data_IF_156817201129
#
_entry.id   IF_156817201129
#
_cell.length_a   1.000
_cell.length_b   1.000
_cell.length_c   1.000
_cell.angle_alpha   90.00
_cell.angle_beta   90.00
_cell.angle_gamma   90.00
#
_symmetry.space_group_name_H-M   'P 1'
#
loop_
_entity.id
_entity.type
_entity.pdbx_description
1 polymer ?
#
# COMPACT_ATOMS: atom_id res chain seq x y z
N UNK A 1 -3.44 -21.84 28.18
CA UNK A 1 -2.57 -21.76 27.10
C UNK A 1 -1.64 -22.50 28.39
N UNK A 2 -0.35 -23.48 27.90
CA UNK A 2 0.53 -24.15 29.01
C UNK A 2 0.83 -23.24 29.60
N UNK A 3 1.51 -23.21 30.96
CA UNK A 3 1.94 -22.22 31.70
C UNK A 3 3.82 -22.07 31.76
N UNK A 4 3.98 -22.50 31.14
CA UNK A 4 5.70 -22.41 30.53
C UNK A 4 6.07 -22.21 29.54
N UNK A 5 5.38 -21.45 28.83
CA UNK A 5 5.78 -20.94 27.29
C UNK A 5 7.24 -19.70 27.52
N UNK A 6 8.19 -20.04 27.39
CA UNK A 6 9.21 -18.64 27.32
C UNK A 6 9.28 -17.78 26.36
N UNK A 7 8.67 -16.31 27.29
CA UNK A 7 8.47 -15.69 26.13
C UNK A 7 9.64 -15.06 25.65
N UNK A 8 10.28 -15.29 24.58
CA UNK A 8 11.52 -14.33 24.15
C UNK A 8 11.08 -13.26 23.19
N UNK A 9 11.73 -12.03 23.70
CA UNK A 9 11.84 -10.58 22.92
C UNK A 9 13.18 -10.94 21.74
N UNK A 10 12.70 -10.90 21.02
CA UNK A 10 13.41 -10.72 19.45
C UNK A 10 13.37 -9.08 18.96
N UNK A 11 12.94 -8.17 19.20
CA UNK A 11 12.85 -6.78 18.91
C UNK A 11 13.96 -6.05 18.80
N UNK A 12 14.79 -6.59 19.08
CA UNK A 12 16.13 -5.73 19.43
C UNK A 12 17.20 -6.79 18.38
N UNK A 13 17.03 -7.47 17.53
CA UNK A 13 17.73 -8.39 16.96
C UNK A 13 16.62 -8.03 15.54
N UNK A 14 15.61 -8.32 15.27
CA UNK A 14 14.85 -8.55 14.16
C UNK A 14 14.88 -7.27 13.82
N UNK A 15 14.51 -5.82 14.23
CA UNK A 15 13.85 -4.66 13.81
C UNK A 15 15.34 -3.92 12.92
N UNK A 16 16.66 -4.10 13.72
CA UNK A 16 17.78 -3.44 13.12
C UNK A 16 18.09 -4.13 11.99
N UNK A 17 17.90 -5.75 12.02
CA UNK A 17 17.90 -6.64 10.64
C UNK A 17 17.38 -6.33 9.74
N UNK A 18 16.04 -5.99 9.55
CA UNK A 18 15.28 -5.21 8.81
C UNK A 18 15.26 -4.19 8.18
N UNK A 19 15.50 -3.16 9.06
CA UNK A 19 15.98 -1.60 8.73
C UNK A 19 17.31 -2.14 7.80
N UNK A 20 18.30 -2.79 8.16
CA UNK A 20 19.86 -3.18 7.69
C UNK A 20 19.33 -3.37 5.91
N UNK A 21 18.38 -4.21 6.08
CA UNK A 21 17.89 -4.83 5.02
C UNK A 21 17.27 -3.47 4.01
N UNK A 22 16.39 -2.74 4.35
CA UNK A 22 16.16 -2.03 3.67
C UNK A 22 16.81 -1.16 2.84
N UNK A 23 17.65 -0.85 3.89
CA UNK A 23 19.04 0.68 3.66
C UNK A 23 19.92 -0.29 2.49
N UNK A 24 20.06 -1.26 2.52
CA UNK A 24 21.09 -2.30 1.43
C UNK A 24 20.08 -2.19 0.36
N UNK A 25 18.53 -2.55 -0.13
CA UNK A 25 17.98 -2.88 -1.15
C UNK A 25 17.61 -1.39 -1.85
N UNK A 26 17.50 -0.08 -0.80
CA UNK A 26 17.38 0.80 -1.35
C UNK A 26 18.16 2.13 -1.36
N UNK A 27 18.95 1.95 -0.32
CA UNK A 27 20.29 3.33 -0.38
C UNK A 27 19.52 4.70 0.07
N UNK A 28 19.72 5.45 -0.09
CA UNK A 28 19.82 7.02 0.26
C UNK A 28 18.60 7.38 -0.80
N UNK A 29 17.36 6.48 -1.77
CA UNK A 29 16.12 6.68 -2.57
C UNK A 29 15.20 8.20 -1.85
N UNK A 30 15.63 8.38 -0.44
CA UNK A 30 14.88 9.64 -0.27
C UNK A 30 15.09 11.03 -0.58
N UNK A 31 16.25 11.20 -0.99
CA UNK A 31 16.91 12.69 -0.91
C UNK A 31 16.10 13.54 -1.31
N UNK A 32 15.37 14.82 -0.76
CA UNK A 32 14.88 15.83 -1.76
C UNK A 32 13.47 15.23 -1.79
N UNK A 33 12.95 14.31 -1.05
CA UNK A 33 11.57 13.75 -1.29
C UNK A 33 11.17 13.82 0.66
N UNK A 34 9.97 14.58 0.93
CA UNK A 34 9.22 14.90 1.82
C UNK A 34 8.01 14.32 2.09
N UNK A 35 7.81 13.32 3.13
CA UNK A 35 7.26 12.09 3.12
C UNK A 35 6.20 12.82 4.79
N UNK A 36 4.74 12.88 4.96
CA UNK A 36 4.34 12.60 6.33
C UNK A 36 3.61 11.37 6.30
N UNK A 37 4.16 10.42 7.53
CA UNK A 37 3.92 9.58 7.94
C UNK A 37 2.74 9.13 8.84
N UNK A 38 1.68 8.43 9.10
CA UNK A 38 0.80 8.29 9.86
C UNK A 38 0.57 7.05 10.06
N UNK A 39 1.19 6.96 11.67
CA UNK A 39 1.35 5.14 11.75
C UNK A 39 0.15 5.18 13.11
N UNK A 40 -1.05 5.72 12.98
CA UNK A 40 -2.05 5.38 13.49
C UNK A 40 -2.17 5.22 15.14
N UNK A 41 -0.86 4.90 15.17
CA UNK A 41 -0.51 4.84 16.89
C UNK A 41 -0.66 3.03 17.00
N UNK A 42 -0.28 2.86 15.85
CA UNK A 42 -0.04 1.06 15.93
C UNK A 42 1.28 0.99 15.61
N UNK A 43 1.97 -0.84 15.01
CA UNK A 43 3.09 -0.87 14.93
C UNK A 43 3.88 -0.17 14.07
N UNK A 44 3.51 0.41 13.20
CA UNK A 44 4.14 0.49 12.27
C UNK A 44 5.00 1.86 12.47
N UNK A 45 4.66 2.27 13.51
CA UNK A 45 5.66 3.72 13.75
C UNK A 45 6.67 3.35 14.68
N UNK A 46 7.24 2.14 14.79
CA UNK A 46 8.22 1.47 15.28
C UNK A 46 9.37 1.50 14.37
N UNK A 47 9.29 1.29 13.27
CA UNK A 47 10.17 1.18 11.96
C UNK A 47 10.08 2.17 11.12
N UNK A 48 8.68 2.75 10.41
CA UNK A 48 8.32 3.29 9.12
C UNK A 48 9.55 4.39 9.12
N UNK A 49 8.75 5.38 10.03
CA UNK A 49 9.14 6.56 10.24
C UNK A 49 10.70 6.48 10.38
N UNK A 50 11.35 6.23 11.06
CA UNK A 50 13.00 6.06 11.50
C UNK A 50 13.55 5.20 9.81
N UNK A 51 13.02 4.21 9.16
CA UNK A 51 13.65 3.75 7.98
C UNK A 51 13.69 4.23 6.95
N UNK A 52 12.48 5.56 7.06
CA UNK A 52 12.45 7.17 5.87
C UNK A 52 13.13 7.99 6.42
N UNK A 53 13.68 8.43 6.88
CA UNK A 53 14.82 8.83 7.42
C UNK A 53 16.10 8.35 7.17
N UNK A 54 16.30 7.23 7.69
CA UNK A 54 17.31 6.42 7.32
C UNK A 54 17.85 6.27 5.51
N UNK A 55 16.77 6.54 4.89
CA UNK A 55 16.74 6.26 3.52
C UNK A 55 17.18 7.94 3.01
N UNK A 56 17.09 9.03 4.05
CA UNK A 56 17.33 9.96 3.48
C UNK A 56 15.93 11.14 2.72
N UNK A 57 14.81 10.77 3.40
CA UNK A 57 13.81 11.65 3.60
C UNK A 57 13.48 12.95 4.42
N UNK A 58 12.86 13.85 3.86
CA UNK A 58 12.57 14.64 5.00
C UNK A 58 11.15 14.43 5.84
N UNK A 59 11.02 13.50 6.98
CA UNK A 59 9.96 12.86 6.99
C UNK A 59 8.74 13.75 8.76
N UNK A 60 7.64 14.02 8.41
CA UNK A 60 7.03 14.71 8.97
C UNK A 60 5.93 13.14 9.90
N UNK A 61 6.14 13.52 10.93
CA UNK A 61 5.37 11.66 11.38
C UNK A 61 4.14 12.32 12.30
N UNK A 62 2.76 11.25 12.41
CA UNK A 62 1.70 11.48 13.03
C UNK A 62 1.62 10.22 13.15
N UNK A 63 1.25 10.45 15.14
CA UNK A 63 1.18 9.38 15.89
C UNK A 63 1.58 7.95 15.62
N UNK A 64 2.98 8.11 15.72
CA UNK A 64 4.00 7.45 15.42
C UNK A 64 4.14 6.32 17.06
N UNK A 65 4.02 7.03 18.35
CA UNK A 65 4.24 6.42 19.49
C UNK A 65 2.90 5.09 19.63
N UNK A 66 3.41 3.47 19.64
CA UNK A 66 2.25 2.99 19.95
C UNK A 66 1.29 2.93 20.93
N UNK A 67 0.04 3.18 21.09
CA UNK A 67 -0.97 2.77 21.30
C UNK A 67 -2.10 1.96 21.15
N UNK A 68 -2.21 0.95 22.35
CA UNK A 68 -3.53 -0.18 21.32
C UNK A 68 -4.88 0.35 22.10
N UNK A 69 -5.01 1.81 22.35
CA UNK A 69 -6.05 2.31 22.40
C UNK A 69 -6.54 2.90 21.10
N UNK A 70 -5.45 3.27 20.08
CA UNK A 70 -5.37 3.82 19.05
C UNK A 70 -6.41 5.23 18.98
N UNK A 71 -5.74 6.12 19.75
CA UNK A 71 -6.39 7.37 20.68
C UNK A 71 -6.82 8.44 19.10
N UNK A 72 -6.19 8.19 18.45
CA UNK A 72 -6.37 9.46 17.10
C UNK A 72 -7.09 9.09 16.42
N UNK A 73 -7.43 7.75 15.83
CA UNK A 73 -8.69 7.20 15.04
C UNK A 73 -8.17 5.81 14.71
N UNK A 74 -8.85 4.87 14.38
CA UNK A 74 -8.84 3.39 14.02
C UNK A 74 -7.57 3.29 12.73
N UNK A 75 -6.70 2.23 13.18
CA UNK A 75 -5.90 2.34 12.40
C UNK A 75 -6.36 1.40 11.16
N UNK A 76 -6.81 2.03 9.90
CA UNK A 76 -7.68 1.28 8.62
C UNK A 76 -7.29 2.34 7.85
N UNK A 77 -6.11 2.67 7.05
CA UNK A 77 -5.99 3.11 5.64
C UNK A 77 -7.02 3.17 4.36
N UNK A 78 -8.05 2.28 4.74
CA UNK A 78 -9.31 1.85 3.91
C UNK A 78 -10.66 2.73 3.77
N UNK A 79 -10.33 3.46 5.07
CA UNK A 79 -11.39 4.22 5.21
C UNK A 79 -11.04 6.07 5.26
N UNK A 80 -11.57 6.29 4.52
CA UNK A 80 -11.10 7.67 4.05
C UNK A 80 -10.68 8.72 5.03
N UNK A 81 -12.17 8.58 6.13
CA UNK A 81 -12.22 10.00 7.59
C UNK A 81 -10.69 9.23 8.00
N UNK A 82 -9.67 8.14 7.77
CA UNK A 82 -8.77 8.12 8.94
C UNK A 82 -7.90 8.59 8.22
N UNK A 83 -7.80 9.04 6.76
CA UNK A 83 -6.55 9.87 6.24
C UNK A 83 -6.57 11.32 6.56
N UNK A 84 -7.84 11.58 7.11
CA UNK A 84 -8.29 13.51 6.85
C UNK A 84 -7.09 14.22 7.59
N UNK A 85 -6.66 14.02 8.73
CA UNK A 85 -5.38 13.98 9.31
C UNK A 85 -3.64 14.13 8.39
N UNK A 86 -4.14 13.03 7.89
CA UNK A 86 -2.82 13.22 6.75
C UNK A 86 -2.55 13.72 5.95
N UNK A 87 -3.98 13.98 5.12
CA UNK A 87 -4.43 14.31 4.24
C UNK A 87 -4.28 15.97 4.19
N UNK A 88 -4.54 16.67 5.48
CA UNK A 88 -4.64 18.13 5.44
C UNK A 88 -2.82 18.06 6.09
N UNK A 89 -1.89 17.37 6.78
CA UNK A 89 -0.72 17.62 6.90
C UNK A 89 0.06 17.54 6.02
N UNK A 90 -0.09 16.63 4.57
CA UNK A 90 0.56 16.82 3.53
C UNK A 90 0.66 18.03 2.81
N UNK A 91 -0.74 18.59 2.52
CA UNK A 91 -1.03 19.86 1.63
C UNK A 91 -0.58 21.08 2.54
N UNK A 92 -0.97 21.13 4.00
CA UNK A 92 -0.34 22.25 4.73
C UNK A 92 1.44 22.57 5.08
N UNK A 93 2.60 21.07 4.78
CA UNK A 93 3.49 21.54 4.71
C UNK A 93 4.19 21.01 3.27
N UNK A 94 3.65 21.12 2.04
CA UNK A 94 3.54 20.81 1.18
C UNK A 94 4.85 19.20 0.56
N UNK A 95 4.11 18.70 1.09
CA UNK A 95 4.98 16.74 1.47
C UNK A 95 4.53 16.67 -0.02
N UNK A 96 5.27 15.61 -0.59
CA UNK A 96 5.48 14.90 -1.71
C UNK A 96 4.19 14.10 -2.14
N UNK A 97 4.38 13.42 -0.69
CA UNK A 97 3.13 12.17 -0.53
C UNK A 97 2.88 12.08 1.31
N UNK A 98 2.20 11.58 1.49
CA UNK A 98 1.52 11.29 2.54
C UNK A 98 1.61 9.43 2.68
N UNK A 99 1.75 8.73 3.53
CA UNK A 99 1.62 7.12 3.67
C UNK A 99 1.16 6.91 5.30
N UNK A 100 -0.16 5.80 5.19
CA UNK A 100 -0.93 5.46 6.54
C UNK A 100 -0.36 4.05 6.61
N UNK A 101 -0.39 3.37 7.46
CA UNK A 101 -0.86 2.15 7.86
C UNK A 101 -1.68 1.67 8.59
N UNK A 102 -1.83 0.26 8.15
CA UNK A 102 -2.97 -0.30 9.80
C UNK A 102 -2.38 -0.65 10.62
N UNK A 103 -3.13 -2.01 11.19
CA UNK A 103 -2.73 -2.06 12.65
C UNK A 103 -1.54 -2.52 13.20
N UNK A 104 -1.15 -3.62 12.24
CA UNK A 104 -0.11 -5.15 11.60
C UNK A 104 1.45 -4.35 10.50
N UNK A 105 0.40 -3.35 9.81
CA UNK A 105 1.24 -2.33 8.75
C UNK A 105 1.93 -3.73 7.52
N UNK A 106 0.69 -4.30 7.61
CA UNK A 106 0.33 -5.29 6.29
C UNK A 106 -0.61 -4.81 4.68
N UNK A 107 -0.99 -3.02 5.83
CA UNK A 107 -1.70 -2.27 4.45
C UNK A 107 -1.31 -0.83 4.22
N UNK A 108 -0.98 -0.39 3.14
CA UNK A 108 -0.33 0.99 3.10
C UNK A 108 -1.82 1.79 2.43
N UNK A 109 -1.89 2.54 2.89
CA UNK A 109 -2.77 3.49 2.49
C UNK A 109 -2.04 5.09 1.88
N UNK A 110 -2.01 5.64 0.82
CA UNK A 110 -1.43 6.87 0.17
C UNK A 110 -2.13 8.03 -0.65
N UNK A 111 -1.62 9.19 0.43
CA UNK A 111 -2.17 10.52 -0.23
C UNK A 111 -1.18 11.66 -1.07
N UNK A 112 -1.69 12.08 -2.27
CA UNK A 112 -0.81 12.52 -3.15
C UNK A 112 -0.82 14.05 -2.40
N UNK A 113 0.37 14.64 -2.88
CA UNK A 113 0.65 15.94 -3.35
C UNK A 113 -0.62 17.28 -2.59
N UNK A 114 -1.58 16.89 -2.93
CA UNK A 114 -2.98 17.77 -3.14
C UNK A 114 -3.38 17.26 -2.29
N UNK A 115 -3.34 16.12 -1.25
CA UNK A 115 -4.28 15.58 0.27
C UNK A 115 -5.40 14.71 -0.42
N UNK A 116 -5.14 14.29 -1.67
CA UNK A 116 -6.21 13.13 -2.19
C UNK A 116 -5.57 11.59 -1.56
N UNK A 117 -6.31 10.96 -0.97
CA UNK A 117 -6.37 9.40 -0.93
C UNK A 117 -5.88 8.99 -2.32
N UNK A 118 -5.53 7.94 -2.12
CA UNK A 118 -5.53 7.27 -3.63
C UNK A 118 -5.67 5.44 -2.82
N UNK A 119 -6.89 4.93 -3.68
CA UNK A 119 -7.23 3.71 -3.91
C UNK A 119 -5.79 2.56 -3.94
N UNK A 120 -6.62 1.37 -3.15
CA UNK A 120 -5.30 -0.16 -4.21
C UNK A 120 -5.44 -0.04 -5.36
N UNK A 121 -5.93 -0.01 -5.81
CA UNK A 121 -6.13 -0.10 -7.50
C UNK A 121 -5.06 0.94 -7.86
N UNK A 122 -5.46 2.50 -7.63
CA UNK A 122 -4.76 3.16 -7.92
C UNK A 122 -3.03 2.97 -7.49
N UNK A 123 -2.90 2.68 -6.59
CA UNK A 123 -1.65 2.57 -5.67
C UNK A 123 -0.76 0.98 -6.47
N UNK A 124 -1.67 -0.24 -6.83
CA UNK A 124 -1.24 -0.82 -7.82
C UNK A 124 -0.59 -0.89 -9.26
N UNK A 125 -1.57 0.28 -9.80
CA UNK A 125 -1.11 0.54 -11.29
C UNK A 125 0.20 1.37 -11.14
N UNK A 126 0.30 2.09 -10.06
CA UNK A 126 1.38 2.67 -9.72
C UNK A 126 2.86 2.19 -9.99
N UNK A 127 2.56 1.20 -8.74
CA UNK A 127 3.74 -0.09 -8.80
C UNK A 127 3.92 -0.94 -10.11
N UNK A 128 2.83 -0.86 -10.73
CA UNK A 128 2.91 -1.81 -11.84
C UNK A 128 4.02 -1.24 -13.21
N UNK A 129 3.31 0.23 -13.11
CA UNK A 129 3.89 0.87 -14.64
C UNK A 129 5.30 1.15 -13.86
N UNK A 130 5.79 1.14 -12.64
CA UNK A 130 7.06 1.69 -12.27
C UNK A 130 8.31 0.20 -13.03
N UNK A 131 7.39 -0.92 -13.22
CA UNK A 131 8.20 -2.42 -13.23
C UNK A 131 7.89 -2.60 -14.83
N UNK A 132 6.62 -1.86 -15.54
CA UNK A 132 6.01 -2.48 -16.77
C UNK A 132 7.03 -2.87 -17.68
N UNK A 133 8.55 -2.52 -18.18
CA UNK A 133 9.53 -2.50 -19.05
C UNK A 133 10.11 -4.33 -18.55
N UNK A 134 9.85 -4.55 -17.58
CA UNK A 134 9.68 -6.46 -17.10
C UNK A 134 8.21 -7.38 -17.63
N UNK A 135 7.46 -6.49 -18.36
CA UNK A 135 6.51 -6.80 -18.79
C UNK A 135 5.53 -7.96 -17.60
N UNK A 136 5.34 -7.78 -16.31
CA UNK A 136 4.82 -8.30 -15.48
C UNK A 136 3.83 -9.17 -15.41
N UNK A 137 3.77 -10.08 -15.18
CA UNK A 137 2.27 -10.75 -14.50
C UNK A 137 2.04 -10.09 -13.67
N UNK A 138 0.73 -9.61 -13.15
CA UNK A 138 0.38 -8.68 -11.95
C UNK A 138 -0.87 -9.27 -11.36
N UNK A 139 -1.47 -9.43 -10.49
CA UNK A 139 -2.65 -10.43 -9.60
C UNK A 139 -3.40 -9.07 -8.85
N UNK A 140 -4.68 -9.28 -9.38
CA UNK A 140 -5.58 -8.25 -8.15
C UNK A 140 -7.10 -8.70 -8.37
N UNK A 141 -7.74 -8.23 -7.48
CA UNK A 141 -9.24 -8.82 -7.31
C UNK A 141 -10.47 -8.24 -7.97
N UNK A 142 -11.22 -8.81 -7.66
CA UNK A 142 -12.69 -8.25 -8.76
C UNK A 142 -12.75 -7.21 -8.26
N UNK A 143 -13.04 -6.26 -7.54
CA UNK A 143 -13.14 -4.91 -6.88
C UNK A 143 -12.33 -3.95 -7.62
N UNK A 144 -11.36 -4.31 -8.36
CA UNK A 144 -10.20 -2.97 -8.50
C UNK A 144 -10.94 -2.79 -9.61
N UNK A 145 -10.31 -1.82 -10.46
CA UNK A 145 -11.09 -1.20 -11.52
C UNK A 145 -10.45 -1.66 -12.48
N UNK A 146 -11.68 -1.85 -13.90
CA UNK A 146 -11.45 -2.35 -15.14
C UNK A 146 -10.00 -1.74 -15.24
N UNK A 147 -10.11 -0.66 -15.48
CA UNK A 147 -9.01 0.62 -15.77
C UNK A 147 -7.61 0.28 -15.39
N UNK A 148 -7.79 -0.78 -14.71
CA UNK A 148 -5.93 -1.33 -13.50
C UNK A 148 -5.22 -2.26 -14.93
N UNK A 149 -6.62 -3.46 -14.86
CA UNK A 149 -6.07 -4.41 -16.04
C UNK A 149 -6.00 -3.58 -17.33
N UNK A 150 -6.74 -2.79 -17.85
CA UNK A 150 -6.49 -2.55 -19.41
C UNK A 150 -5.30 -1.57 -19.38
N UNK A 151 -5.01 -0.45 -18.33
CA UNK A 151 -3.94 -0.46 -18.41
C UNK A 151 -2.40 -0.85 -18.28
N UNK A 152 -2.22 -1.96 -17.99
CA UNK A 152 -1.34 -2.52 -17.66
C UNK A 152 -1.23 -3.82 -18.56
N UNK A 153 -2.29 -4.44 -19.12
CA UNK A 153 -2.42 -4.99 -20.30
C UNK A 153 -1.79 -4.11 -21.64
N UNK A 154 -2.60 -2.86 -21.73
CA UNK A 154 -1.97 -1.60 -23.11
C UNK A 154 -0.37 -1.80 -22.89
N UNK A 155 0.24 -1.47 -21.54
CA UNK A 155 1.59 -1.41 -21.77
C UNK A 155 2.16 -2.79 -21.78
N UNK A 156 1.62 -3.56 -22.24
CA UNK A 156 2.47 -4.99 -22.43
C UNK A 156 2.47 -5.65 -21.12
N UNK A 157 1.85 -5.46 -19.80
CA UNK A 157 2.13 -6.34 -18.71
C UNK A 157 0.91 -7.32 -19.45
N UNK A 158 0.71 -8.41 -17.85
CA UNK A 158 -0.55 -8.91 -17.68
C UNK A 158 -0.72 -9.12 -16.54
N UNK A 159 -2.04 -8.66 -16.73
CA UNK A 159 -3.19 -8.54 -15.46
C UNK A 159 -3.99 -9.43 -15.42
N UNK A 160 -3.91 -9.92 -14.01
CA UNK A 160 -5.03 -11.43 -13.86
C UNK A 160 -5.74 -11.00 -13.20
N UNK A 161 -7.20 -11.08 -13.16
CA UNK A 161 -8.24 -10.68 -11.88
C UNK A 161 -8.44 -11.95 -11.12
N UNK A 162 -8.50 -11.99 -9.89
CA UNK A 162 -8.96 -13.32 -9.34
C UNK A 162 -9.70 -12.69 -7.86
N UNK A 163 -10.04 -13.76 -7.03
CA UNK A 163 -11.22 -13.43 -5.87
C UNK A 163 -10.54 -12.51 -4.70
N UNK A 164 -10.99 -11.66 -4.57
CA UNK A 164 -10.97 -10.85 -3.24
C UNK A 164 -10.31 -11.67 -1.83
N UNK A 165 -9.33 -11.68 -1.35
CA UNK A 165 -8.62 -12.07 -0.52
C UNK A 165 -7.00 -12.47 -0.17
N UNK A 166 -6.16 -11.90 0.58
CA UNK A 166 -4.79 -11.92 0.34
C UNK A 166 -4.58 -13.22 0.15
N UNK A 167 -4.95 -14.57 0.96
CA UNK A 167 -4.31 -15.98 0.47
C UNK A 167 -4.96 -16.35 -1.11
N UNK A 168 -6.12 -15.80 -1.84
CA UNK A 168 -6.05 -16.23 -3.19
C UNK A 168 -5.58 -15.42 -3.99
N UNK A 169 -5.25 -14.05 -3.59
CA UNK A 169 -3.81 -13.67 -4.42
C UNK A 169 -2.08 -14.35 -4.44
N UNK A 170 -2.19 -14.37 -3.27
CA UNK A 170 -0.80 -15.16 -3.10
C UNK A 170 -0.57 -16.47 -3.89
N UNK A 171 -1.92 -17.13 -3.33
CA UNK A 171 -2.29 -18.55 -4.32
C UNK A 171 -1.78 -18.04 -6.02
N UNK A 172 -2.81 -17.15 -6.36
CA UNK A 172 -2.90 -16.77 -8.33
C UNK A 172 -0.98 -16.41 -8.24
N UNK A 173 -0.85 -15.34 -7.56
CA UNK A 173 0.21 -15.00 -8.00
C UNK A 173 1.78 -16.20 -8.07
N UNK A 174 1.08 -17.45 -7.35
CA UNK A 174 2.51 -18.34 -7.39
C UNK A 174 1.69 -19.73 -8.48
N UNK A 175 0.94 -19.49 -8.91
CA UNK A 175 0.35 -20.38 -9.90
C UNK A 175 0.72 -19.47 -11.36
N UNK A 176 0.89 -18.39 -11.34
CA UNK A 176 0.83 -17.31 -12.48
C UNK A 176 2.26 -16.98 -12.60
N UNK A 177 3.53 -17.27 -11.26
CA UNK A 177 4.35 -16.40 -11.47
C UNK A 177 4.30 -14.88 -11.84
N UNK A 178 3.39 -14.32 -10.91
CA UNK A 178 3.22 -13.34 -10.68
C UNK A 178 4.28 -12.22 -9.82
N UNK A 179 4.81 -11.08 -10.37
CA UNK A 179 5.58 -10.95 -9.59
C UNK A 179 5.16 -9.38 -8.29
N UNK A 180 4.16 -8.74 -8.91
CA UNK A 180 3.17 -7.96 -8.28
C UNK A 180 1.88 -8.58 -8.20
N UNK A 181 1.54 -8.16 -6.84
CA UNK A 181 -0.56 -8.35 -6.84
C UNK A 181 -0.27 -7.17 -5.07
N UNK A 182 -2.14 -6.89 -5.55
CA UNK A 182 -2.59 -6.33 -4.37
C UNK A 182 -4.31 -6.34 -4.37
N UNK A 183 -4.55 -5.27 -3.70
CA UNK A 183 -6.11 -5.37 -3.21
C UNK A 183 -6.63 -3.91 -2.83
N UNK A 184 -7.82 -3.90 -3.23
CA UNK A 184 -7.88 -2.45 -2.84
C UNK A 184 -8.24 -2.12 -1.54
N UNK A 185 -8.05 -3.25 -0.26
CA UNK A 185 -7.45 -2.60 1.17
C UNK A 185 -6.49 -2.18 1.25
N UNK A 186 -5.45 -2.07 0.42
CA UNK A 186 -4.07 -1.81 0.44
C UNK A 186 -2.93 -2.73 0.54
N UNK A 187 -3.15 -3.75 0.96
CA UNK A 187 -2.27 -5.12 0.61
C UNK A 187 -1.70 -4.90 -0.72
N UNK A 188 -0.16 -5.53 -0.50
CA UNK A 188 0.47 -5.17 -2.05
C UNK A 188 1.63 -6.27 -1.73
N UNK A 189 1.50 -7.07 -2.73
CA UNK A 189 2.64 -7.93 -2.60
C UNK A 189 3.83 -8.06 -3.59
N UNK A 190 5.16 -7.50 -3.56
CA UNK A 190 5.77 -7.67 -4.12
C UNK A 190 6.48 -8.84 -4.35
N UNK A 191 7.28 -9.61 -5.11
CA UNK A 191 7.71 -10.44 -5.60
C UNK A 191 8.90 -10.49 -6.57
N UNK A 192 9.50 -9.38 -7.19
CA UNK A 192 10.74 -9.11 -7.66
C UNK A 192 11.78 -8.57 -7.21
N UNK A 193 11.39 -8.33 -6.47
CA UNK A 193 12.83 -7.48 -5.24
C UNK A 193 12.76 -7.82 -3.85
N UNK A 194 11.22 -8.80 -3.55
CA UNK A 194 10.95 -8.93 -2.12
C UNK A 194 10.74 -10.19 -2.81
N UNK A 195 10.11 -10.93 -0.72
CA UNK A 195 9.79 -12.03 -1.05
C UNK A 195 8.26 -12.35 -1.11
N UNK A 196 7.11 -11.39 -1.37
CA UNK A 196 6.31 -11.61 -2.18
C UNK A 196 4.56 -11.91 -0.98
N UNK A 197 5.43 -11.47 0.37
CA UNK A 197 3.78 -11.27 1.54
C UNK A 197 4.03 -9.80 1.40
N UNK A 198 2.72 -8.92 1.72
CA UNK A 198 2.50 -8.03 2.18
C UNK A 198 3.20 -7.32 3.13
N UNK A 199 3.54 -6.45 2.97
CA UNK A 199 4.53 -5.03 4.05
C UNK A 199 4.18 -3.86 3.52
N UNK A 200 3.77 -3.30 4.22
CA UNK A 200 3.26 -2.08 4.13
C UNK A 200 4.25 -1.08 4.27
N UNK A 201 5.58 -1.59 4.84
CA UNK A 201 6.72 -0.51 5.12
C UNK A 201 7.70 -0.64 3.99
N UNK A 202 7.85 -1.64 3.21
CA UNK A 202 8.46 -1.64 1.87
C UNK A 202 7.53 -1.44 0.98
N UNK A 203 6.22 -1.55 1.07
CA UNK A 203 5.58 -0.62 -0.07
C UNK A 203 5.86 0.98 0.00
N UNK A 204 5.93 1.15 0.71
CA UNK A 204 6.35 2.77 1.22
C UNK A 204 7.09 3.05 0.71
N UNK A 205 8.70 2.35 1.04
CA UNK A 205 9.55 2.60 0.47
C UNK A 205 9.82 2.97 -1.28
N UNK A 206 9.11 1.53 -1.92
CA UNK A 206 8.98 1.18 -3.48
C UNK A 206 7.79 2.64 -3.64
N UNK A 207 7.42 2.93 -3.27
CA UNK A 207 6.18 4.50 -3.72
C UNK A 207 7.61 5.05 -3.37
N UNK A 208 8.44 5.64 -2.62
CA UNK A 208 9.33 6.43 -2.34
C UNK A 208 10.21 6.31 -3.78
N UNK A 209 11.03 5.54 -3.87
CA UNK A 209 11.66 4.98 -4.67
C UNK A 209 11.07 5.45 -5.94
N UNK A 210 9.65 5.80 -6.22
CA UNK A 210 8.81 6.03 -7.54
C UNK A 210 8.88 7.25 -7.56
N UNK A 211 8.39 8.01 -6.85
CA UNK A 211 8.25 9.45 -6.47
C UNK A 211 9.60 10.20 -7.06
N UNK A 212 10.91 9.80 -6.13
CA UNK A 212 12.31 9.94 -6.22
C UNK A 212 13.01 10.08 -8.13
N UNK A 213 12.77 8.76 -8.36
CA UNK A 213 13.17 8.35 -10.10
C UNK A 213 12.58 8.96 -10.59
N UNK A 214 11.24 9.60 -10.37
CA UNK A 214 10.44 10.12 -11.60
C UNK A 214 11.07 11.74 -11.13
N UNK A 215 10.80 12.51 -10.05
CA UNK A 215 11.56 14.19 -9.71
C UNK A 215 12.76 14.22 -10.39
N UNK A 216 13.77 13.36 -10.31
CA UNK A 216 14.62 13.11 -11.09
C UNK A 216 14.51 13.57 -12.31
N UNK A 217 14.35 12.94 -13.09
CA UNK A 217 13.87 13.14 -14.83
C UNK A 217 13.23 14.63 -14.72
N UNK A 218 12.23 14.84 -14.20
CA UNK A 218 11.18 15.63 -13.94
C UNK A 218 10.76 16.54 -12.94
N UNK A 219 11.84 17.60 -12.61
CA UNK A 219 11.52 18.44 -10.76
C UNK A 219 10.17 18.42 -10.62
N UNK A 220 9.13 18.87 -11.46
CA UNK A 220 7.66 19.10 -11.41
C UNK A 220 6.88 17.58 -11.02
N UNK A 221 7.35 16.83 -11.19
CA UNK A 221 6.92 15.32 -11.33
C UNK A 221 5.52 15.50 -9.84
N UNK A 222 4.22 14.77 -10.18
CA UNK A 222 3.44 14.62 -9.13
C UNK A 222 2.81 13.47 -9.51
N UNK A 223 2.59 12.33 -8.18
CA UNK A 223 2.52 11.22 -7.99
C UNK A 223 1.29 11.24 -8.70
N UNK A 224 0.07 11.66 -8.44
CA UNK A 224 -0.81 12.27 -9.42
C UNK A 224 -1.10 12.19 -10.76
N UNK A 225 0.08 12.08 -11.61
CA UNK A 225 0.32 12.55 -13.10
C UNK A 225 0.63 10.84 -13.49
N UNK A 226 0.50 10.22 -12.50
CA UNK A 226 0.76 8.63 -13.22
C UNK A 226 -0.97 8.08 -13.10
N UNK A 227 -1.67 8.64 -12.67
CA UNK A 227 -3.19 8.27 -12.38
C UNK A 227 -3.80 8.57 -13.50
N UNK A 228 -3.57 9.52 -14.72
CA UNK A 228 -4.35 9.93 -15.58
C UNK A 228 -5.39 8.94 -16.27
N UNK A 229 -4.71 7.48 -16.43
CA UNK A 229 -5.82 6.44 -17.14
C UNK A 229 -7.43 6.71 -16.14
N UNK A 230 -7.07 6.90 -14.84
CA UNK A 230 -8.31 6.70 -14.45
C UNK A 230 -9.36 8.20 -14.18
N UNK A 231 -8.51 8.79 -14.99
CA UNK A 231 -9.71 10.65 -14.96
C UNK A 231 -11.04 10.55 -15.31
N UNK A 232 -10.87 9.36 -16.43
CA UNK A 232 -12.45 9.31 -16.98
C UNK A 232 -13.26 8.39 -16.41
N UNK A 233 -12.74 8.00 -15.61
CA UNK A 233 -13.45 6.38 -14.33
C UNK A 233 -14.50 7.08 -13.50
N UNK A 234 -16.26 6.88 -13.67
CA UNK A 234 -17.06 6.94 -13.05
C UNK A 234 -16.63 5.31 -12.07
N UNK A 235 -16.80 6.00 -10.40
CA UNK A 235 -17.01 4.92 -9.03
C UNK A 235 -17.82 4.94 -8.35
N UNK A 236 -18.30 4.17 -8.11
CA UNK A 236 -19.24 3.54 -6.78
C UNK A 236 -18.70 3.50 -5.92
N UNK A 237 -19.03 3.98 -4.43
CA UNK A 237 -18.43 3.46 -3.25
C UNK A 237 -19.28 1.95 -3.04
N UNK A 238 -18.35 1.25 -2.76
CA UNK A 238 -18.72 -0.36 -1.89
C UNK A 238 -19.67 -0.19 -0.64
N UNK A 239 -21.02 -0.79 -1.78
CA UNK A 239 -22.45 -0.80 -0.36
C UNK A 239 -22.41 -2.03 0.42
N UNK A 240 -22.55 -2.59 1.51
CA UNK A 240 -22.47 -3.49 2.25
C UNK A 240 -23.69 -3.96 2.62
N UNK A 241 -24.15 -5.13 2.74
CA UNK A 241 -25.50 -5.32 2.99
C UNK A 241 -25.49 -6.38 3.69
N UNK A 242 -25.98 -6.59 5.22
CA UNK A 242 -26.55 -7.31 6.12
C UNK A 242 -26.63 -8.50 5.32
N UNK A 243 -26.12 -9.64 5.11
CA UNK A 243 -26.75 -11.13 4.94
C UNK A 243 -26.43 -12.11 5.74
N UNK A 244 -27.26 -12.96 6.64
CA UNK A 244 -26.95 -13.97 6.63
C UNK A 244 -26.30 -14.86 6.36
N UNK A 245 -24.86 -15.64 7.10
CA UNK A 245 -24.11 -16.65 5.94
C UNK A 245 -24.86 -17.58 5.07
N UNK A 246 -25.90 -18.44 5.71
CA UNK A 246 -26.96 -19.48 5.29
C UNK A 246 -27.32 -19.17 3.74
N UNK A 247 -28.10 -17.78 3.96
CA UNK A 247 -28.24 -16.95 2.69
C UNK A 247 -27.66 -16.63 1.48
N UNK A 248 -26.30 -16.22 2.09
CA UNK A 248 -25.35 -15.90 1.12
C UNK A 248 -25.33 -16.25 -0.54
N UNK A 249 -25.15 -17.69 -0.32
CA UNK A 249 -25.11 -18.69 -1.59
C UNK A 249 -26.69 -18.13 -3.01
N UNK A 250 -27.32 -18.27 -2.43
CA UNK A 250 -29.17 -18.20 -2.96
C UNK A 250 -29.24 -16.89 -3.10
N UNK A 251 -28.76 -15.61 -2.09
CA UNK A 251 -28.76 -13.77 -2.92
C UNK A 251 -27.91 -13.89 -3.92
N UNK A 252 -26.40 -14.63 -4.00
CA UNK A 252 -25.44 -14.81 -5.60
C UNK A 252 -26.21 -15.09 -6.58
N UNK A 253 -26.91 -16.46 -6.29
CA UNK A 253 -27.65 -17.24 -7.52
C UNK A 253 -28.57 -16.32 -8.27
N UNK A 254 -29.35 -15.64 -7.07
CA UNK A 254 -30.62 -14.69 -7.43
C UNK A 254 -29.92 -13.61 -8.52
N UNK A 255 -29.13 -13.30 -7.81
CA UNK A 255 -27.80 -11.83 -8.69
C UNK A 255 -27.70 -12.01 -10.04
N UNK A 256 -27.60 -13.51 -10.03
CA UNK A 256 -26.44 -13.85 -11.45
C UNK A 256 -27.95 -13.88 -12.37
N UNK A 257 -29.24 -13.59 -12.44
CA UNK A 257 -30.22 -14.23 -13.39
C UNK A 257 -30.89 -12.51 -13.57
#
# INVERSE_FOLDING_TARGET
LPSNIEKKDFSTEIIPEYIAEMKQKFGRIGEGIKVVVDSANATGGIVGPQLYKDLGCEVIELFSEPDGTFPNHHPNPSVLSTLETLSKTVVENNADLGIAYDGDSDRIGVVDSKGKPLTGDKLLLIYAMDIIDQHPTVVSEVKCSQVLFDTINNAGGNAIMCKTGHGYIKEKMKETHAILGGEMSGHTFFKDRYYGFDDAIYAGCRMIEIVAKNKKQNPNFKLENMLEPFNQVFTSDEVRFPCPNHLKKEVLESMKK
#
